data_IF_105872957989
#
_entry.id   IF_105872957989
#
_cell.length_a   1.000
_cell.length_b   1.000
_cell.length_c   1.000
_cell.angle_alpha   90.00
_cell.angle_beta   90.00
_cell.angle_gamma   90.00
#
_symmetry.space_group_name_H-M   'P 1'
#
loop_
_entity.id
_entity.type
_entity.pdbx_description
1 polymer ?
#
# COMPACT_ATOMS: atom_id res chain seq x y z
N UNK A 1 3.58 13.46 -21.92
CA UNK A 1 4.91 13.78 -21.35
C UNK A 1 5.20 12.60 -20.19
N UNK A 2 6.52 12.22 -19.77
CA UNK A 2 6.73 11.42 -18.93
C UNK A 2 6.65 12.24 -17.58
N UNK A 3 6.87 11.53 -16.87
CA UNK A 3 6.07 12.25 -15.27
C UNK A 3 7.94 12.48 -14.62
N UNK A 4 8.24 13.43 -13.84
CA UNK A 4 9.38 13.47 -13.26
C UNK A 4 9.49 12.55 -12.15
N UNK A 5 10.92 11.64 -11.96
CA UNK A 5 11.24 10.94 -10.91
C UNK A 5 10.75 11.02 -9.41
N UNK A 6 10.04 9.96 -9.10
CA UNK A 6 10.07 10.68 -7.30
C UNK A 6 10.54 9.61 -6.36
N UNK A 7 10.61 10.35 -5.54
CA UNK A 7 11.43 9.40 -4.25
C UNK A 7 10.57 8.55 -3.51
N UNK A 8 10.44 7.25 -3.03
CA UNK A 8 9.30 6.92 -1.80
C UNK A 8 10.46 6.09 -0.91
N UNK A 9 10.12 6.55 0.53
CA UNK A 9 10.44 5.67 1.31
C UNK A 9 9.37 4.55 1.82
N UNK A 10 9.98 3.34 2.09
CA UNK A 10 9.09 2.34 2.54
C UNK A 10 9.80 2.26 4.15
N UNK A 11 8.80 2.22 5.19
CA UNK A 11 8.91 2.03 6.73
C UNK A 11 8.71 1.24 6.85
N UNK A 12 10.16 0.37 7.68
CA UNK A 12 9.42 -0.45 8.59
C UNK A 12 9.66 -0.10 10.26
N UNK A 13 8.33 0.44 10.57
CA UNK A 13 8.76 0.76 11.79
C UNK A 13 7.98 0.10 13.08
N UNK A 14 9.13 0.18 14.23
CA UNK A 14 8.46 -0.34 15.37
C UNK A 14 7.09 -0.58 16.04
N UNK A 15 6.22 -1.09 16.05
CA UNK A 15 4.86 -0.87 16.25
C UNK A 15 4.91 -1.58 17.88
N UNK A 16 4.28 -0.53 19.06
CA UNK A 16 3.88 -1.07 20.35
C UNK A 16 2.34 -0.85 20.33
N UNK A 17 2.31 -1.11 21.90
CA UNK A 17 1.03 -0.76 21.90
C UNK A 17 0.62 0.56 22.71
N UNK A 18 1.82 1.80 22.68
CA UNK A 18 1.70 3.04 23.28
C UNK A 18 1.58 3.75 22.36
N UNK A 19 0.45 4.56 21.78
CA UNK A 19 0.68 5.29 20.55
C UNK A 19 0.95 6.89 20.68
N UNK A 20 1.89 6.92 21.79
CA UNK A 20 2.67 8.27 21.94
C UNK A 20 4.45 7.61 21.68
N UNK A 21 4.57 6.04 21.65
CA UNK A 21 5.89 5.65 21.54
C UNK A 21 5.64 5.70 19.48
N UNK A 22 4.32 4.89 19.17
CA UNK A 22 4.54 5.05 18.18
C UNK A 22 4.56 5.95 17.13
N UNK A 23 3.76 7.22 17.33
CA UNK A 23 4.01 8.27 17.17
C UNK A 23 5.51 9.45 17.14
N UNK A 24 6.13 8.79 18.36
CA UNK A 24 7.71 9.22 17.83
C UNK A 24 8.95 8.40 17.05
N UNK A 25 8.44 7.27 16.84
CA UNK A 25 9.09 6.53 16.02
C UNK A 25 8.30 6.56 14.89
N UNK A 26 7.34 7.08 13.90
CA UNK A 26 6.79 7.84 12.79
C UNK A 26 7.77 8.75 12.73
N UNK A 27 7.33 9.77 14.01
CA UNK A 27 8.17 11.22 13.14
C UNK A 27 9.86 10.93 13.06
N UNK A 28 10.22 10.27 13.87
CA UNK A 28 11.31 10.35 13.64
C UNK A 28 11.98 9.07 12.27
N UNK A 29 11.31 8.50 11.52
CA UNK A 29 11.42 7.86 10.25
C UNK A 29 11.01 8.81 9.43
N UNK A 30 10.19 9.60 9.74
CA UNK A 30 9.64 10.74 8.75
C UNK A 30 10.90 11.91 8.08
N UNK A 31 11.92 11.89 9.38
CA UNK A 31 12.96 13.26 9.57
C UNK A 31 14.37 12.23 8.34
N UNK A 32 13.97 10.90 8.74
CA UNK A 32 15.04 9.66 7.99
C UNK A 32 14.82 10.09 6.54
N UNK A 33 13.60 9.58 5.81
CA UNK A 33 12.84 9.45 5.06
C UNK A 33 13.47 10.67 4.00
N UNK A 34 13.06 11.99 4.89
CA UNK A 34 13.20 13.32 4.39
C UNK A 34 14.98 13.67 4.14
N UNK A 35 15.57 13.49 5.02
CA UNK A 35 16.99 13.32 4.54
C UNK A 35 17.68 12.46 3.35
N UNK A 36 17.06 11.54 3.28
CA UNK A 36 17.17 10.22 1.82
C UNK A 36 17.07 10.88 0.90
N UNK A 37 16.41 11.90 0.85
CA UNK A 37 15.63 12.73 -0.45
C UNK A 37 13.93 11.91 -0.47
N UNK A 38 13.73 11.30 0.50
CA UNK A 38 12.02 10.79 -0.33
C UNK A 38 11.40 12.46 -0.46
N UNK A 39 10.02 12.05 -1.21
CA UNK A 39 9.32 12.93 -0.90
C UNK A 39 7.85 12.16 -0.50
N UNK A 40 7.80 10.90 -0.63
CA UNK A 40 6.88 10.19 0.33
C UNK A 40 7.46 9.14 1.24
N UNK A 41 6.80 8.93 2.51
CA UNK A 41 6.95 7.76 3.28
C UNK A 41 5.55 7.38 3.12
N UNK A 42 5.73 5.55 3.53
CA UNK A 42 4.74 4.65 3.24
C UNK A 42 4.89 4.15 4.66
N UNK A 43 4.26 4.02 5.80
CA UNK A 43 4.24 3.07 7.00
C UNK A 43 3.13 1.75 7.18
N UNK A 44 3.33 0.68 7.89
CA UNK A 44 2.62 -0.22 8.01
C UNK A 44 1.56 -0.16 8.26
N UNK A 45 0.59 -1.46 8.44
CA UNK A 45 -0.79 -1.68 9.21
C UNK A 45 -0.20 -1.29 10.19
N UNK A 46 -1.62 -0.51 11.24
CA UNK A 46 -1.37 -0.12 12.80
C UNK A 46 -0.56 0.66 13.10
N UNK A 47 0.47 1.23 12.10
CA UNK A 47 1.75 1.73 12.53
C UNK A 47 1.34 2.81 13.80
N UNK A 48 0.59 3.69 13.84
CA UNK A 48 0.10 4.54 14.91
C UNK A 48 -0.76 4.03 15.86
N UNK A 49 -1.61 3.17 15.83
CA UNK A 49 -2.66 2.52 16.90
C UNK A 49 -2.08 1.63 17.26
N UNK A 50 -1.15 0.95 17.15
CA UNK A 50 -0.99 -0.62 17.54
C UNK A 50 -1.96 -1.59 16.20
N UNK A 51 -1.67 -2.64 16.08
CA UNK A 51 -2.30 -3.48 15.13
C UNK A 51 -3.26 -4.37 16.16
N UNK A 52 -4.94 -4.57 15.91
CA UNK A 52 -5.67 -5.28 16.69
C UNK A 52 -5.21 -6.86 16.74
N UNK A 53 -5.74 -7.66 18.11
CA UNK A 53 -4.82 -8.74 18.67
C UNK A 53 -3.54 -8.46 19.14
N UNK A 54 -2.92 -7.85 18.17
CA UNK A 54 -1.53 -7.83 18.54
C UNK A 54 -1.08 -7.14 19.79
N UNK A 55 -1.30 -5.78 19.49
CA UNK A 55 -0.49 -4.93 20.67
C UNK A 55 -2.12 -4.21 21.41
N UNK A 56 -3.04 -4.28 20.69
CA UNK A 56 -4.54 -4.02 21.16
C UNK A 56 -5.27 -5.29 21.23
N UNK A 57 -5.33 -5.30 22.51
CA UNK A 57 -5.81 -6.64 23.34
C UNK A 57 -7.84 -6.72 23.75
N UNK A 58 -7.86 -5.00 23.66
CA UNK A 58 -9.37 -4.69 23.98
C UNK A 58 -9.55 -3.34 23.26
N UNK A 59 -10.85 -3.51 22.31
CA UNK A 59 -10.79 -2.18 21.68
C UNK A 59 -11.38 -1.16 23.02
N UNK A 60 -11.36 -1.05 23.94
CA UNK A 60 -12.13 -0.26 24.88
C UNK A 60 -10.34 0.70 25.46
N UNK A 61 -9.73 0.05 25.36
CA UNK A 61 -8.23 0.08 25.65
C UNK A 61 -7.63 1.52 24.47
N UNK A 62 -8.06 1.80 23.30
CA UNK A 62 -7.88 2.39 22.54
C UNK A 62 -7.81 4.09 22.82
N UNK A 63 -6.84 4.65 23.09
CA UNK A 63 -6.75 6.07 23.83
C UNK A 63 -7.17 6.95 22.26
N UNK A 64 -8.11 7.10 21.94
CA UNK A 64 -8.63 7.49 20.94
C UNK A 64 -8.35 9.20 21.01
N UNK A 65 -8.02 10.08 21.84
CA UNK A 65 -7.64 11.53 21.89
C UNK A 65 -6.61 11.52 21.81
N UNK A 66 -5.59 10.63 22.19
CA UNK A 66 -4.01 10.51 21.56
C UNK A 66 -3.87 9.98 20.52
N UNK A 67 -4.55 9.71 20.12
CA UNK A 67 -4.43 8.65 18.67
C UNK A 67 -4.60 9.66 17.44
N UNK A 68 -5.36 10.82 18.00
CA UNK A 68 -5.59 12.24 17.07
C UNK A 68 -4.64 12.86 17.58
N UNK A 69 -4.15 13.49 18.61
CA UNK A 69 -3.16 14.38 18.73
C UNK A 69 -2.03 13.88 18.09
N UNK A 70 -1.48 12.58 18.16
CA UNK A 70 -0.16 12.39 17.41
C UNK A 70 -0.37 12.24 16.03
N UNK A 71 -1.26 11.51 15.26
CA UNK A 71 -1.99 12.05 14.07
C UNK A 71 -1.75 13.34 13.75
N UNK A 72 -2.02 13.90 14.23
CA UNK A 72 -2.01 16.06 13.71
C UNK A 72 -0.67 16.40 13.68
N UNK A 73 0.26 15.66 14.92
CA UNK A 73 1.39 16.14 15.01
C UNK A 73 2.61 15.03 13.84
N UNK A 74 2.16 14.07 13.05
CA UNK A 74 2.38 13.85 12.03
C UNK A 74 2.18 14.82 10.78
N UNK A 75 0.74 15.12 10.85
CA UNK A 75 0.53 16.16 9.50
C UNK A 75 1.28 17.33 9.48
N UNK A 76 1.79 17.95 11.02
CA UNK A 76 2.69 19.20 11.26
C UNK A 76 3.98 18.46 10.94
N UNK A 77 4.35 17.85 11.00
CA UNK A 77 6.02 17.58 10.34
C UNK A 77 5.84 16.73 9.27
N UNK A 78 4.68 16.61 8.56
CA UNK A 78 4.56 16.49 7.19
C UNK A 78 4.90 17.91 6.92
N UNK A 79 4.18 18.94 6.99
CA UNK A 79 4.29 20.24 6.55
C UNK A 79 5.60 20.90 6.73
N UNK A 80 5.73 20.59 7.88
CA UNK A 80 7.40 21.11 8.34
C UNK A 80 8.50 20.52 7.06
N UNK A 81 8.49 19.40 6.90
CA UNK A 81 9.34 18.28 5.82
C UNK A 81 8.87 18.35 4.60
N UNK A 82 7.61 19.45 3.94
CA UNK A 82 7.36 19.08 2.75
C UNK A 82 7.29 17.47 1.80
N UNK A 83 6.46 16.47 2.78
CA UNK A 83 6.59 15.13 2.68
C UNK A 83 5.12 14.47 2.53
N UNK A 84 4.92 13.91 1.20
CA UNK A 84 3.76 13.14 1.39
C UNK A 84 3.65 11.83 2.95
N UNK A 85 2.97 11.24 3.27
CA UNK A 85 2.93 10.54 4.56
C UNK A 85 1.48 9.34 4.00
N UNK A 86 1.94 8.29 4.30
CA UNK A 86 0.82 7.29 4.25
C UNK A 86 1.06 6.71 5.87
N UNK A 87 0.39 6.80 7.10
CA UNK A 87 -0.03 5.75 7.86
C UNK A 87 -0.51 4.99 8.29
N UNK A 88 -0.54 3.67 8.65
CA UNK A 88 -1.70 2.35 8.99
C UNK A 88 -2.24 3.22 10.54
N UNK A 89 -3.46 3.20 10.55
CA UNK A 89 -4.26 3.27 12.39
C UNK A 89 -5.66 2.87 12.36
N UNK A 90 -6.29 2.78 13.30
CA UNK A 90 -7.88 2.75 13.45
C UNK A 90 -8.21 4.16 13.39
N UNK A 91 -9.70 3.97 12.77
CA UNK A 91 -10.45 5.20 13.17
C UNK A 91 -11.70 5.02 13.39
N UNK A 92 -12.02 5.71 14.65
CA UNK A 92 -13.34 5.92 15.64
C UNK A 92 -14.82 6.00 14.77
N UNK A 93 -15.52 4.91 14.79
CA UNK A 93 -16.92 5.84 14.29
C UNK A 93 -17.48 5.82 15.61
N UNK A 94 -18.94 6.56 15.40
CA UNK A 94 -19.67 6.44 16.00
C UNK A 94 -20.42 5.37 16.40
N UNK A 95 -20.40 5.59 18.28
CA UNK A 95 -20.64 3.89 18.70
C UNK A 95 -22.21 3.64 18.19
N UNK A 96 -22.84 2.63 18.00
CA UNK A 96 -21.99 1.12 18.49
C UNK A 96 -21.23 0.99 17.41
N UNK A 97 -20.52 1.37 16.25
CA UNK A 97 -20.10 0.50 15.14
C UNK A 97 -18.87 0.23 15.36
N UNK A 98 -17.78 -0.71 15.22
CA UNK A 98 -16.83 -0.83 15.36
C UNK A 98 -15.55 0.14 14.46
N UNK A 99 -14.39 -0.18 15.04
CA UNK A 99 -13.60 1.57 13.95
C UNK A 99 -13.58 0.66 12.71
N UNK A 100 -12.72 1.63 11.85
CA UNK A 100 -12.43 0.98 10.40
C UNK A 100 -10.51 0.57 10.79
N UNK A 101 -10.01 -0.38 10.20
CA UNK A 101 -8.40 -0.21 10.18
C UNK A 101 -8.38 0.67 8.88
N UNK A 102 -7.34 1.16 8.81
CA UNK A 102 -7.60 2.42 7.96
C UNK A 102 -5.94 2.95 7.40
N UNK A 103 -5.66 3.54 6.39
CA UNK A 103 -4.59 4.15 6.21
C UNK A 103 -5.22 5.50 5.56
N UNK A 104 -3.93 6.97 6.44
CA UNK A 104 -4.41 7.53 6.20
C UNK A 104 -3.65 8.50 5.19
N UNK A 105 -3.69 9.30 4.55
CA UNK A 105 -3.09 9.80 3.42
C UNK A 105 -3.06 11.61 3.90
N UNK A 106 -2.58 11.80 4.46
CA UNK A 106 -1.57 12.88 4.54
C UNK A 106 -0.33 14.15 3.80
N UNK A 107 -1.09 15.16 2.84
CA UNK A 107 0.34 15.72 1.91
C UNK A 107 0.83 16.08 2.39
N UNK A 108 2.22 16.53 1.61
CA UNK A 108 3.27 17.43 2.18
C UNK A 108 2.74 19.05 2.28
N UNK A 109 1.51 19.57 2.29
CA UNK A 109 1.07 20.86 3.61
C UNK A 109 0.38 20.39 4.42
N UNK A 110 0.38 19.38 4.74
CA UNK A 110 -0.13 18.79 6.40
C UNK A 110 -1.37 18.54 6.15
N UNK A 111 -2.43 18.23 5.46
CA UNK A 111 -3.41 18.37 5.11
C UNK A 111 -3.96 16.99 4.69
N UNK A 112 -4.61 16.32 5.69
CA UNK A 112 -5.43 15.33 5.72
C UNK A 112 -6.65 14.98 4.48
N UNK A 113 -5.83 14.57 3.20
CA UNK A 113 -6.20 14.35 2.07
C UNK A 113 -7.03 13.08 1.83
N UNK A 114 -7.17 11.92 1.66
CA UNK A 114 -7.75 10.62 2.02
C UNK A 114 -7.70 9.91 2.85
N UNK A 115 -8.48 9.16 3.27
CA UNK A 115 -8.44 8.08 4.46
C UNK A 115 -8.82 6.58 3.37
N UNK A 116 -8.41 5.85 3.38
CA UNK A 116 -8.28 4.37 3.06
C UNK A 116 -9.03 3.71 4.36
N UNK A 117 -10.14 2.85 4.18
CA UNK A 117 -10.32 1.66 4.97
C UNK A 117 -10.74 0.71 4.32
N UNK A 118 -10.03 -0.43 5.05
CA UNK A 118 -9.98 -1.84 4.47
C UNK A 118 -11.04 -2.41 3.88
N UNK A 119 -10.96 -2.64 3.10
CA UNK A 119 -12.73 -3.28 2.44
C UNK A 119 -13.19 -4.53 2.78
N UNK A 120 -11.77 -5.48 2.60
CA UNK A 120 -11.71 -6.90 2.64
C UNK A 120 -11.10 -7.56 4.32
N UNK A 121 -11.46 -7.64 4.78
CA UNK A 121 -11.69 -7.89 6.44
C UNK A 121 -11.36 -9.23 6.38
N UNK A 122 -10.96 -9.79 7.34
CA UNK A 122 -10.22 -11.65 7.63
C UNK A 122 -11.25 -11.52 8.47
N UNK A 123 -11.47 -13.09 8.70
CA UNK A 123 -12.87 -13.37 9.52
C UNK A 123 -12.76 -13.22 10.77
N UNK A 124 -11.44 -12.95 11.55
CA UNK A 124 -11.55 -12.17 12.95
C UNK A 124 -11.90 -10.68 12.68
N UNK A 125 -11.08 -10.31 12.14
CA UNK A 125 -11.34 -8.79 12.10
C UNK A 125 -13.09 -8.14 11.83
N UNK A 126 -13.97 -8.98 10.65
CA UNK A 126 -14.85 -9.00 10.69
C UNK A 126 -15.93 -9.29 11.73
N UNK A 127 -15.63 -10.21 12.04
CA UNK A 127 -16.32 -10.79 13.34
C UNK A 127 -16.52 -9.92 14.95
N UNK A 128 -14.83 -9.20 15.11
CA UNK A 128 -14.83 -8.85 16.79
C UNK A 128 -14.24 -7.71 16.06
N UNK A 129 -13.54 -6.87 15.01
CA UNK A 129 -12.49 -6.05 15.39
C UNK A 129 -13.12 -4.54 14.74
N UNK A 130 -13.39 -4.74 13.57
CA UNK A 130 -13.18 -3.72 12.79
C UNK A 130 -14.97 -3.72 11.86
N UNK A 131 -15.11 -2.44 11.41
CA UNK A 131 -16.14 -2.43 10.22
C UNK A 131 -15.50 -2.24 8.57
N UNK A 132 -16.09 -2.95 7.73
CA UNK A 132 -15.30 -2.64 6.34
C UNK A 132 -15.57 -1.69 5.99
N UNK A 133 -14.43 -0.99 5.32
CA UNK A 133 -14.85 -0.01 4.19
C UNK A 133 -15.22 -0.17 2.61
N UNK A 134 -15.79 0.54 1.67
CA UNK A 134 -16.04 0.43 0.86
C UNK A 134 -15.67 0.70 -0.25
N UNK A 135 -15.01 1.99 -0.53
CA UNK A 135 -14.21 2.47 -1.80
C UNK A 135 -12.36 2.54 -1.83
N UNK A 136 -12.19 1.93 -3.08
CA UNK A 136 -10.54 2.17 -3.28
C UNK A 136 -10.44 3.61 -2.94
N UNK A 137 -9.30 3.42 -2.60
CA UNK A 137 -8.42 4.93 -2.33
C UNK A 137 -7.38 4.98 -3.26
N UNK A 138 -7.44 6.29 -4.58
CA UNK A 138 -6.58 6.74 -5.34
C UNK A 138 -6.33 8.44 -4.85
N UNK A 139 -4.90 9.13 -4.77
CA UNK A 139 -4.87 9.99 -4.70
C UNK A 139 -3.43 10.34 -5.13
N UNK A 140 -2.97 11.25 -5.34
CA UNK A 140 -2.08 11.95 -6.22
C UNK A 140 -1.01 12.94 -5.49
N UNK A 141 0.20 12.48 -5.84
CA UNK A 141 1.37 13.29 -5.07
C UNK A 141 2.97 13.44 -6.29
N UNK A 142 3.03 14.38 -6.30
CA UNK A 142 4.10 14.63 -7.49
C UNK A 142 4.08 14.46 -8.71
N UNK A 143 2.40 14.30 -9.27
CA UNK A 143 1.98 13.72 -10.52
C UNK A 143 1.78 12.34 -11.14
N UNK A 144 2.04 11.42 -9.34
CA UNK A 144 2.21 10.16 -9.80
C UNK A 144 1.04 9.91 -9.43
N UNK A 145 0.41 8.65 -9.64
CA UNK A 145 -1.16 7.97 -8.82
C UNK A 145 -0.87 6.70 -8.02
N UNK A 146 -1.02 6.69 -6.80
CA UNK A 146 -1.27 6.13 -5.28
C UNK A 146 -2.54 5.09 -4.81
N UNK A 147 -2.12 3.89 -5.08
CA UNK A 147 -3.53 3.06 -4.23
C UNK A 147 -3.01 2.41 -3.09
N UNK A 148 -4.36 2.00 -2.31
CA UNK A 148 -4.19 1.58 -0.88
C UNK A 148 -4.65 0.04 -0.89
N UNK A 149 -3.69 -0.57 0.43
CA UNK A 149 -4.18 -1.90 0.37
C UNK A 149 -3.78 -2.24 1.55
N UNK A 150 -4.63 -2.88 2.21
CA UNK A 150 -4.53 -3.55 3.72
C UNK A 150 -4.29 -4.93 4.10
N UNK A 151 -2.90 -5.72 4.15
CA UNK A 151 -2.36 -6.72 4.77
C UNK A 151 -3.47 -7.60 3.85
N UNK A 152 -3.99 -8.44 4.57
CA UNK A 152 -5.29 -9.46 3.99
C UNK A 152 -5.44 -9.52 2.98
N UNK A 153 -5.43 -8.12 1.98
CA UNK A 153 -6.32 -7.73 0.72
C UNK A 153 -5.29 -8.23 -0.50
N UNK A 154 -4.13 -8.51 0.01
CA UNK A 154 -3.15 -8.76 -0.92
C UNK A 154 -3.77 -10.55 -1.66
N UNK A 155 -4.74 -11.27 -0.74
CA UNK A 155 -4.96 -12.19 -1.42
C UNK A 155 -6.29 -12.33 -2.12
N UNK A 156 -6.94 -11.03 -2.41
CA UNK A 156 -8.09 -10.88 -3.34
C UNK A 156 -7.39 -9.98 -4.66
N UNK A 157 -6.97 -10.80 -5.63
CA UNK A 157 -6.63 -10.15 -7.04
C UNK A 157 -7.35 -8.78 -7.69
N UNK A 158 -8.56 -9.01 -7.54
CA UNK A 158 -9.71 -8.45 -8.17
C UNK A 158 -9.47 -6.47 -7.65
N UNK A 159 -8.83 -6.46 -6.35
CA UNK A 159 -8.54 -5.14 -5.80
C UNK A 159 -7.64 -4.50 -6.43
N UNK A 160 -5.98 -5.40 -6.84
CA UNK A 160 -5.22 -5.30 -7.29
C UNK A 160 -5.62 -4.49 -9.15
N UNK A 161 -6.58 -6.05 -9.76
CA UNK A 161 -7.07 -5.42 -11.45
C UNK A 161 -7.59 -4.10 -10.89
N UNK A 162 -8.29 -3.87 -9.79
CA UNK A 162 -9.24 -2.31 -10.47
C UNK A 162 -8.13 -1.55 -10.00
N UNK A 163 -7.24 -1.56 -9.36
CA UNK A 163 -6.15 -0.44 -9.51
C UNK A 163 -5.92 -0.39 -10.61
N UNK A 164 -5.41 -1.35 -11.06
CA UNK A 164 -4.76 -1.07 -12.79
C UNK A 164 -6.14 -0.15 -13.90
N UNK A 165 -6.89 -0.83 -13.88
CA UNK A 165 -8.30 -0.21 -14.23
C UNK A 165 -8.24 1.26 -13.69
N UNK A 166 -8.04 1.56 -12.53
CA UNK A 166 -7.66 2.87 -12.23
C UNK A 166 -6.52 3.98 -12.54
N UNK A 167 -5.68 3.17 -13.36
CA UNK A 167 -4.21 4.01 -13.75
C UNK A 167 -3.05 4.10 -13.09
N UNK A 168 -3.48 3.23 -11.59
CA UNK A 168 -2.28 3.67 -10.22
C UNK A 168 -1.33 2.95 -11.00
N UNK A 169 -0.30 3.95 -10.34
CA UNK A 169 1.19 4.28 -10.75
C UNK A 169 1.97 3.08 -9.99
N UNK A 170 2.09 2.59 -8.26
CA UNK A 170 2.19 2.63 -6.81
C UNK A 170 0.93 1.91 -6.43
N UNK A 171 0.95 1.16 -5.81
CA UNK A 171 -0.12 0.49 -4.84
C UNK A 171 0.80 0.27 -3.44
N UNK A 172 0.64 1.05 -2.47
CA UNK A 172 0.85 0.96 -1.01
C UNK A 172 0.26 0.01 -0.13
N UNK A 173 1.01 -1.08 -0.04
CA UNK A 173 0.44 -2.32 0.66
C UNK A 173 1.30 -2.59 1.86
N UNK A 174 0.44 -1.43 3.36
CA UNK A 174 0.68 -1.89 4.37
C UNK A 174 -0.11 -3.12 5.31
N UNK A 175 0.90 -3.90 5.68
CA UNK A 175 0.87 -5.47 6.22
C UNK A 175 0.94 -5.51 7.42
N UNK A 176 0.87 -6.36 8.50
CA UNK A 176 1.09 -6.98 9.91
C UNK A 176 1.37 -8.36 9.45
N UNK A 177 2.17 -8.78 8.91
CA UNK A 177 2.32 -10.08 8.67
C UNK A 177 3.69 -10.81 8.10
N UNK A 178 4.44 -11.83 8.48
CA UNK A 178 5.50 -12.50 7.76
C UNK A 178 5.37 -13.35 7.48
N UNK A 179 4.42 -13.76 6.64
CA UNK A 179 4.64 -15.14 5.85
C UNK A 179 4.92 -14.61 4.80
N UNK A 180 6.12 -14.82 3.65
CA UNK A 180 6.42 -15.09 2.33
C UNK A 180 5.72 -14.76 1.44
N UNK A 181 4.40 -15.43 1.55
CA UNK A 181 3.45 -15.38 0.44
C UNK A 181 3.15 -13.79 -0.13
N UNK A 182 2.66 -13.01 1.20
CA UNK A 182 2.66 -11.84 1.25
C UNK A 182 3.26 -10.78 -0.49
N UNK A 183 4.67 -11.17 0.33
CA UNK A 183 5.91 -11.15 -0.95
C UNK A 183 5.63 -11.31 -2.30
N UNK A 184 5.52 -12.29 -2.65
CA UNK A 184 5.36 -13.53 -3.77
C UNK A 184 4.02 -12.44 -4.40
N UNK A 185 3.08 -12.91 -3.64
CA UNK A 185 1.68 -11.89 -4.08
C UNK A 185 1.98 -10.96 -4.60
N UNK A 186 2.84 -9.47 -3.29
CA UNK A 186 2.70 -8.28 -4.19
C UNK A 186 3.70 -8.47 -5.61
N UNK A 187 4.42 -9.02 -5.39
CA UNK A 187 5.79 -8.99 -6.66
C UNK A 187 4.95 -9.48 -7.98
N UNK A 188 3.64 -10.81 -7.61
CA UNK A 188 3.22 -11.07 -9.10
C UNK A 188 2.17 -9.60 -9.65
N UNK A 189 1.39 -9.24 -8.43
CA UNK A 189 0.61 -7.83 -8.78
C UNK A 189 1.53 -6.52 -9.59
N UNK A 190 2.89 -6.48 -8.89
CA UNK A 190 3.88 -5.48 -9.43
C UNK A 190 3.80 -6.39 -11.11
N UNK A 191 4.11 -7.28 -11.47
CA UNK A 191 4.66 -7.95 -12.65
C UNK A 191 2.92 -7.67 -13.57
N UNK A 192 2.20 -8.21 -13.17
CA UNK A 192 0.97 -8.69 -13.68
C UNK A 192 0.58 -7.29 -14.59
N UNK A 193 0.29 -6.29 -13.62
CA UNK A 193 -0.30 -4.96 -13.99
C UNK A 193 0.61 -3.82 -14.16
N UNK A 194 1.85 -4.31 -14.07
CA UNK A 194 3.10 -3.49 -14.50
C UNK A 194 2.91 -2.23 -13.81
N UNK A 195 2.73 -1.91 -12.26
CA UNK A 195 2.80 -0.66 -11.58
C UNK A 195 3.66 -0.97 -10.51
N UNK A 196 4.27 -0.07 -9.87
CA UNK A 196 5.32 -0.52 -8.59
C UNK A 196 4.17 -0.85 -7.50
N UNK A 197 4.80 -1.74 -6.49
CA UNK A 197 4.30 -2.00 -5.17
C UNK A 197 4.95 -1.48 -4.21
N UNK A 198 5.02 -0.85 -3.23
CA UNK A 198 5.57 -0.47 -1.92
C UNK A 198 4.84 -1.22 -0.84
N UNK A 199 5.47 -1.97 -0.63
CA UNK A 199 5.16 -3.36 0.73
C UNK A 199 5.72 -2.78 2.25
N UNK A 200 5.32 -2.39 3.04
CA UNK A 200 5.58 -1.75 4.13
C UNK A 200 5.00 -2.93 5.14
N UNK A 201 6.01 -3.65 6.14
CA UNK A 201 6.08 -4.57 7.15
C UNK A 201 6.60 -3.80 8.56
N UNK A 202 5.93 -3.47 9.89
CA UNK A 202 6.59 -3.77 10.90
C UNK A 202 7.86 -4.60 11.34
N UNK A 203 8.57 -3.85 12.03
CA UNK A 203 9.85 -4.74 12.58
C UNK A 203 9.51 -6.08 13.18
N UNK A 204 8.64 -6.13 13.90
CA UNK A 204 7.93 -7.40 14.43
C UNK A 204 7.77 -8.28 13.84
N UNK A 205 7.05 -8.15 12.02
CA UNK A 205 7.01 -9.30 11.95
C UNK A 205 8.07 -9.47 10.44
N UNK A 206 9.00 -8.33 10.36
CA UNK A 206 10.25 -8.53 9.53
C UNK A 206 11.50 -9.97 9.46
N UNK A 207 10.84 -11.06 10.05
CA UNK A 207 11.70 -11.95 9.87
C UNK A 207 12.05 -12.33 8.79
N UNK A 208 10.97 -12.98 8.06
CA UNK A 208 10.81 -13.80 6.80
C UNK A 208 10.47 -12.71 5.75
N UNK A 209 9.95 -12.18 6.14
CA UNK A 209 9.38 -10.90 5.19
C UNK A 209 9.41 -9.47 5.50
N UNK A 210 10.23 -8.94 4.76
CA UNK A 210 10.98 -7.18 5.08
C UNK A 210 9.89 -5.91 4.63
N UNK A 211 10.40 -4.79 4.72
CA UNK A 211 9.46 -4.08 3.68
C UNK A 211 10.27 -3.72 3.00
N UNK A 212 9.80 -3.46 1.40
CA UNK A 212 9.97 -3.58 0.19
C UNK A 212 9.25 -3.05 -0.93
N UNK A 213 10.53 -2.01 -1.92
CA UNK A 213 9.76 -1.06 -2.75
C UNK A 213 10.04 -2.78 -4.21
N UNK A 214 9.03 -2.83 -4.83
CA UNK A 214 9.43 -3.74 -6.32
C UNK A 214 8.35 -2.89 -7.36
N UNK A 215 9.33 -2.92 -8.39
CA UNK A 215 9.37 -2.87 -9.38
C UNK A 215 8.22 -2.81 -10.25
N UNK A 216 7.51 -2.41 -11.45
CA UNK A 216 6.76 -2.85 -12.28
C UNK A 216 6.93 -4.09 -13.26
N UNK A 217 8.23 -4.16 -13.08
CA UNK A 217 8.40 -6.25 -13.51
C UNK A 217 8.57 -7.08 -12.30
N UNK A 218 8.08 -6.82 -11.26
CA UNK A 218 8.14 -7.45 -10.38
C UNK A 218 9.26 -8.11 -9.58
N UNK A 219 10.63 -7.43 -10.16
CA UNK A 219 11.77 -6.94 -9.31
C UNK A 219 11.38 -6.75 -7.89
N UNK A 220 12.20 -7.26 -7.16
CA UNK A 220 12.82 -6.09 -5.82
C UNK A 220 13.48 -5.16 -6.16
N UNK A 221 13.35 -3.73 -5.78
CA UNK A 221 13.97 -2.71 -6.56
C UNK A 221 14.72 -2.40 -5.20
N UNK A 222 14.14 -2.34 -4.06
CA UNK A 222 14.77 -1.98 -2.88
C UNK A 222 14.07 -3.34 -1.41
N UNK A 223 14.66 -3.26 -0.43
CA UNK A 223 14.62 -3.72 0.63
C UNK A 223 15.28 -3.51 1.56
N UNK A 224 14.56 -3.59 2.90
CA UNK A 224 15.23 -3.42 4.37
C UNK A 224 15.54 -4.69 4.74
N UNK A 225 16.53 -4.17 5.69
CA UNK A 225 17.07 -5.27 6.86
C UNK A 225 15.94 -6.12 7.64
N UNK A 226 16.28 -7.40 8.17
CA UNK A 226 15.19 -7.77 8.76
C UNK A 226 15.63 -7.28 10.51
N UNK A 227 14.46 -7.81 11.44
CA UNK A 227 14.10 -7.38 12.45
C UNK A 227 15.19 -6.08 12.90
N UNK A 228 15.64 -5.28 11.97
CA UNK A 228 15.58 -3.53 12.44
C UNK A 228 14.44 -2.78 12.27
N UNK A 229 14.49 -1.74 13.39
CA UNK A 229 13.55 -0.72 12.52
C UNK A 229 14.22 0.38 11.53
N UNK A 230 13.61 0.57 10.50
CA UNK A 230 14.48 1.50 9.35
C UNK A 230 13.36 2.07 8.06
N UNK A 231 14.14 2.22 7.17
CA UNK A 231 13.82 2.68 6.06
C UNK A 231 14.30 2.60 4.67
N UNK A 232 13.67 1.88 3.53
CA UNK A 232 14.20 1.95 2.27
C UNK A 232 13.71 2.89 1.63
N UNK A 233 14.76 3.89 0.99
CA UNK A 233 14.38 5.26 -0.11
C UNK A 233 15.06 4.55 -1.39
N UNK A 234 14.14 4.35 -2.76
CA UNK A 234 14.23 4.13 -3.66
C UNK A 234 13.15 5.05 -4.29
N UNK A 235 13.65 5.20 -6.34
CA UNK A 235 12.69 5.62 -6.63
C UNK A 235 11.79 5.50 -7.60
N UNK A 236 9.99 5.90 -7.83
CA UNK A 236 9.71 5.44 -9.25
C UNK A 236 10.21 6.27 -10.28
N UNK A 237 10.52 5.67 -11.19
CA UNK A 237 10.59 6.32 -12.47
C UNK A 237 10.62 5.68 -13.80
N UNK A 238 9.65 6.12 -14.67
CA UNK A 238 9.23 5.74 -15.77
C UNK A 238 10.12 5.61 -17.19
N UNK A 239 11.10 6.11 -16.99
CA UNK A 239 12.32 6.16 -17.70
C UNK A 239 13.59 5.76 -17.67
N UNK A 240 13.69 4.94 -16.93
CA UNK A 240 14.52 3.70 -16.55
C UNK A 240 14.57 2.80 -17.71
N UNK A 241 15.48 2.17 -18.41
CA UNK A 241 15.45 1.58 -19.85
C UNK A 241 15.04 0.11 -19.07
N UNK A 242 15.33 -0.05 -17.76
CA UNK A 242 15.02 -1.80 -17.72
C UNK A 242 13.59 -2.18 -17.35
N UNK A 243 12.40 -0.97 -17.36
CA UNK A 243 11.28 -0.68 -17.16
C UNK A 243 10.72 -0.57 -18.77
N UNK A 244 11.09 0.13 -19.32
CA UNK A 244 10.56 -0.06 -20.63
C UNK A 244 9.61 -0.80 -21.47
N UNK A 245 9.70 -1.75 -21.65
CA UNK A 245 9.20 -2.87 -21.82
C UNK A 245 7.67 -2.88 -21.13
N UNK A 246 7.90 -3.00 -19.59
CA UNK A 246 6.73 -3.41 -19.02
C UNK A 246 5.52 -2.40 -18.77
N UNK A 247 6.49 -1.03 -18.75
CA UNK A 247 5.04 0.86 -18.67
C UNK A 247 5.27 0.82 -20.14
N UNK A 248 5.56 0.99 -20.98
CA UNK A 248 5.52 1.37 -22.10
C UNK A 248 4.70 0.42 -23.50
N UNK A 249 4.66 -0.82 -22.95
CA UNK A 249 4.49 -1.47 -24.26
C UNK A 249 3.32 -2.90 -23.60
N UNK A 250 3.84 -3.27 -22.22
CA UNK A 250 2.97 -4.33 -21.93
C UNK A 250 1.44 -3.85 -21.20
N UNK A 251 1.99 -3.11 -20.36
CA UNK A 251 0.79 -2.42 -19.69
C UNK A 251 -0.52 -1.53 -20.68
N UNK A 252 -0.18 -0.81 -21.11
CA UNK A 252 -1.33 -0.38 -22.80
C UNK A 252 -1.32 -1.48 -22.98
N UNK A 253 -1.28 -2.27 -23.30
CA UNK A 253 -1.35 -3.52 -24.47
C UNK A 253 -2.26 -4.70 -23.91
N UNK A 254 -1.61 -4.63 -21.97
CA UNK A 254 -2.70 -5.54 -21.29
C UNK A 254 -4.22 -4.77 -20.92
N UNK A 255 -4.33 -3.60 -20.70
CA UNK A 255 -5.45 -2.68 -20.55
C UNK A 255 -6.07 -2.84 -21.61
N UNK A 256 -5.58 -2.80 -22.96
CA UNK A 256 -6.69 -2.64 -24.53
C UNK A 256 -6.93 -4.01 -24.29
N UNK A 257 -6.15 -5.21 -24.09
CA UNK A 257 -6.63 -6.38 -24.23
C UNK A 257 -7.57 -6.89 -23.13
N UNK A 258 -7.31 -6.46 -22.16
CA UNK A 258 -8.83 -6.33 -21.15
C UNK A 258 -10.46 -6.12 -21.69
N UNK A 259 -10.75 -5.06 -22.47
CA UNK A 259 -11.46 -4.27 -22.82
C UNK A 259 -12.37 -5.87 -24.26
N UNK A 260 -11.27 -6.46 -24.25
CA UNK A 260 -11.54 -7.52 -24.95
C UNK A 260 -12.00 -7.31 -26.33
N UNK A 261 -12.08 -6.31 -26.76
CA UNK A 261 -12.52 -5.46 -28.33
C UNK A 261 -11.43 -6.01 -29.69
N UNK A 262 -10.07 -5.82 -29.11
CA UNK A 262 -9.56 -6.62 -29.96
C UNK A 262 -9.69 -8.35 -30.44
N UNK A 263 -10.08 -8.95 -29.51
CA UNK A 263 -10.32 -10.35 -29.46
C UNK A 263 -11.63 -10.50 -29.71
N UNK A 264 -12.73 -10.29 -29.62
CA UNK A 264 -14.34 -10.00 -29.92
C UNK A 264 -14.40 -10.23 -31.51
N UNK A 265 -13.47 -8.87 -32.22
CA UNK A 265 -13.45 -8.65 -33.65
C UNK A 265 -12.71 -10.28 -34.98
N UNK A 266 -12.04 -10.73 -33.83
CA UNK A 266 -11.00 -11.76 -34.57
C UNK A 266 -11.76 -13.23 -33.87
N UNK A 267 -12.49 -13.65 -33.38
CA UNK A 267 -13.21 -15.22 -33.28
C UNK A 267 -13.96 -15.51 -34.62
N UNK A 268 -13.60 -16.48 -34.36
CA UNK A 268 -14.56 -16.93 -36.06
C UNK A 268 -15.19 -18.49 -35.69
N UNK A 269 -16.33 -18.01 -36.35
CA UNK A 269 -17.55 -19.30 -36.18
C UNK A 269 -16.31 -20.74 -37.16
N UNK A 270 -16.13 -21.25 -37.14
CA UNK A 270 -15.70 -22.68 -37.17
C UNK A 270 -15.98 -23.92 -36.27
N UNK A 271 -16.61 -24.97 -36.88
CA UNK A 271 -16.96 -26.28 -36.50
C UNK A 271 -15.55 -26.72 -35.54
N UNK A 272 -14.06 -26.80 -36.18
CA UNK A 272 -12.71 -27.09 -35.71
C UNK A 272 -12.88 -26.61 -34.43
N UNK A 273 -13.09 -25.23 -34.01
CA UNK A 273 -13.00 -24.09 -33.43
C UNK A 273 -13.66 -24.87 -31.71
N UNK A 274 -15.20 -25.23 -32.19
CA UNK A 274 -16.23 -25.19 -31.59
C UNK A 274 -16.12 -26.63 -30.71
N UNK A 275 -15.56 -28.20 -31.65
CA UNK A 275 -15.42 -29.11 -31.32
C UNK A 275 -14.48 -29.46 -29.81
N UNK A 276 -14.22 -29.83 -29.12
CA UNK A 276 -13.41 -30.25 -28.23
C UNK A 276 -13.23 -31.44 -27.99
N UNK A 277 -13.84 -32.33 -29.20
CA UNK A 277 -13.77 -33.86 -28.95
C UNK A 277 -12.47 -34.61 -30.10
N UNK A 278 -12.62 -33.43 -31.16
CA UNK A 278 -11.36 -33.89 -32.09
C UNK A 278 -9.91 -32.95 -31.87
N UNK A 279 -9.23 -34.13 -32.58
CA UNK A 279 -7.59 -33.72 -32.52
C UNK A 279 -6.71 -32.80 -33.49
#
# INVERSE_FOLDING_TARGET
MSKSPIKIAVAQSRISADVHENGREIRELMRRARAGGATIVHFSEGAMSGCSKAQIKSRDRVAWGALVDELKAVADLARELGMWTVVGSSHRLTPPHRPHNSLYVISDRGELVTRYDKRFLSHTEITGWHTPGRQPCVFEAGGWRFGCALCIEVHFPELFLHYAELAVDCVLVSAYADEPMFGIQAQGYAASHSYWVSLSIPTEMSGALTSRLIAPTGEIQAVAGPSDSGIVVDRLDECCPRREIALHRARPWRAQAREGEIYRRRFVEDPRSQSKDEF
#
